data_IF_789573895644
#
_entry.id   IF_789573895644
#
_cell.length_a   1.000
_cell.length_b   1.000
_cell.length_c   1.000
_cell.angle_alpha   90.00
_cell.angle_beta   90.00
_cell.angle_gamma   90.00
#
_symmetry.space_group_name_H-M   'P 1'
#
loop_
_entity.id
_entity.type
_entity.pdbx_description
1 polymer ?
#
# COMPACT_ATOMS: atom_id res chain seq x y z
N UNK A 1 18.92 8.46 -23.42
CA UNK A 1 19.69 8.73 -21.80
C UNK A 1 18.57 8.48 -21.11
N UNK A 2 18.81 7.85 -19.62
CA UNK A 2 17.83 8.06 -18.62
C UNK A 2 17.60 9.47 -17.91
N UNK A 3 16.79 9.50 -17.62
CA UNK A 3 16.41 10.75 -16.56
C UNK A 3 17.11 11.38 -15.23
N UNK A 4 18.07 11.69 -14.71
CA UNK A 4 18.87 12.10 -13.97
C UNK A 4 18.46 12.10 -12.58
N UNK A 5 18.52 11.35 -11.52
CA UNK A 5 17.95 11.33 -9.78
C UNK A 5 17.61 10.11 -9.28
N UNK A 6 17.21 10.19 -8.31
CA UNK A 6 16.92 8.86 -7.59
C UNK A 6 15.21 9.00 -7.55
N UNK A 7 14.60 7.36 -7.56
CA UNK A 7 13.38 6.85 -7.00
C UNK A 7 13.14 7.13 -5.69
N UNK A 8 11.97 8.22 -5.72
CA UNK A 8 12.19 7.96 -3.72
C UNK A 8 10.52 7.62 -3.13
N UNK A 9 9.58 7.20 -4.07
CA UNK A 9 8.50 6.62 -3.18
C UNK A 9 7.45 5.50 -4.55
N UNK A 10 6.74 5.02 -3.46
CA UNK A 10 5.57 4.78 -4.35
C UNK A 10 3.92 5.13 -3.75
N UNK A 11 3.67 6.24 -4.47
CA UNK A 11 2.02 6.39 -3.63
C UNK A 11 1.01 6.05 -3.55
N UNK A 12 0.48 5.89 -2.24
CA UNK A 12 -1.10 4.82 -1.76
C UNK A 12 -1.80 5.73 -1.78
N UNK A 13 -3.46 5.67 -2.50
CA UNK A 13 -4.10 6.65 -2.35
C UNK A 13 -4.95 5.53 -1.04
N UNK A 14 -5.18 6.38 0.12
CA UNK A 14 -6.02 5.56 1.31
C UNK A 14 -7.38 6.50 1.51
N UNK A 15 -8.52 5.78 1.99
CA UNK A 15 -9.67 6.37 2.46
C UNK A 15 -9.79 6.94 4.10
N UNK A 16 -9.03 6.02 5.15
CA UNK A 16 -8.85 6.83 6.50
C UNK A 16 -7.07 6.23 6.60
N UNK A 17 -6.18 7.35 7.11
CA UNK A 17 -5.09 7.86 7.08
C UNK A 17 -5.15 7.06 8.43
N UNK A 18 -5.95 7.17 9.54
CA UNK A 18 -5.57 6.11 10.87
C UNK A 18 -5.70 4.62 11.17
N UNK A 19 -6.62 4.26 10.42
CA UNK A 19 -6.48 3.04 9.72
C UNK A 19 -5.66 2.26 8.88
N UNK A 20 -4.97 3.28 7.90
CA UNK A 20 -4.40 2.61 7.17
C UNK A 20 -2.49 2.55 7.93
N UNK A 21 -2.05 3.86 8.68
CA UNK A 21 -1.40 3.56 9.63
C UNK A 21 -1.24 2.77 10.48
N UNK A 22 -2.29 2.23 11.00
CA UNK A 22 -2.42 0.90 11.51
C UNK A 22 -2.31 -0.39 11.49
N UNK A 23 -2.42 -0.26 10.24
CA UNK A 23 -2.10 -1.72 9.02
C UNK A 23 -1.08 -1.90 8.55
N UNK A 24 -0.48 -0.62 7.99
CA UNK A 24 1.10 -1.12 6.84
C UNK A 24 2.05 -0.36 8.53
N UNK A 25 1.71 0.16 9.57
CA UNK A 25 2.92 -0.14 10.96
C UNK A 25 2.85 -1.41 11.48
N UNK A 26 1.48 -1.94 11.95
CA UNK A 26 0.88 -2.56 12.94
C UNK A 26 1.19 -3.94 12.06
N UNK A 27 0.52 -4.25 11.50
CA UNK A 27 0.93 -5.21 10.28
C UNK A 27 1.61 -5.87 9.42
N UNK A 28 1.87 -4.59 8.33
CA UNK A 28 3.23 -5.17 7.29
C UNK A 28 4.40 -4.36 7.97
N UNK A 29 4.71 -3.97 9.31
CA UNK A 29 5.83 -3.81 10.07
C UNK A 29 6.39 -2.20 8.90
N UNK A 30 5.68 -1.71 8.70
CA UNK A 30 6.84 -0.30 8.02
C UNK A 30 6.86 0.62 9.17
N UNK A 31 8.05 1.44 9.30
CA UNK A 31 8.23 2.50 9.88
C UNK A 31 7.88 3.73 9.55
N UNK A 32 7.87 4.62 10.59
CA UNK A 32 7.83 6.45 9.69
C UNK A 32 9.50 6.83 9.16
N UNK A 33 8.89 7.61 7.99
CA UNK A 33 10.16 7.46 7.25
C UNK A 33 10.94 9.11 7.68
N UNK A 34 12.48 8.60 7.86
CA UNK A 34 13.28 9.46 8.87
C UNK A 34 13.50 10.78 7.67
N UNK A 35 13.43 10.36 6.35
CA UNK A 35 13.93 11.48 5.25
C UNK A 35 12.88 12.31 4.87
N UNK A 36 11.68 12.02 5.45
CA UNK A 36 10.24 12.80 4.66
C UNK A 36 9.45 13.28 6.00
N UNK A 37 9.51 14.37 6.25
CA UNK A 37 7.75 14.86 6.87
C UNK A 37 6.96 14.28 6.97
N UNK A 38 5.83 13.78 7.62
CA UNK A 38 4.49 14.44 7.41
C UNK A 38 3.68 15.53 6.75
N UNK A 39 3.17 15.65 5.92
CA UNK A 39 2.44 17.23 5.12
C UNK A 39 1.08 17.07 4.96
N UNK A 40 0.73 18.17 5.61
CA UNK A 40 -0.44 18.54 5.25
C UNK A 40 -0.47 19.80 4.29
N UNK A 41 -1.17 19.59 3.48
CA UNK A 41 -1.32 20.80 2.20
C UNK A 41 -2.55 20.94 1.82
N UNK A 42 -2.67 22.64 1.60
CA UNK A 42 -3.97 23.26 1.10
C UNK A 42 -3.58 24.44 0.58
N UNK A 43 -3.02 24.61 -0.59
CA UNK A 43 -2.87 25.72 -1.59
C UNK A 43 -2.98 25.24 -3.07
N UNK A 44 -3.04 26.29 -3.77
CA UNK A 44 -2.97 26.12 -5.10
C UNK A 44 -1.72 25.58 -5.93
N UNK A 45 -0.30 25.31 -5.22
CA UNK A 45 0.22 25.10 -5.64
C UNK A 45 0.36 23.17 -5.80
N UNK A 46 -0.60 22.86 -4.90
CA UNK A 46 -1.59 21.32 -4.82
C UNK A 46 -1.87 20.88 -5.71
N UNK A 47 -3.00 21.76 -6.04
CA UNK A 47 -3.77 21.87 -6.82
C UNK A 47 -3.38 22.07 -8.12
N UNK A 48 -1.80 22.55 -8.65
CA UNK A 48 -1.65 22.48 -9.95
C UNK A 48 -1.17 21.33 -10.31
N UNK A 49 -0.54 20.80 -8.81
CA UNK A 49 0.80 19.86 -9.00
C UNK A 49 -0.53 18.73 -9.50
N UNK A 50 -1.33 18.03 -8.74
CA UNK A 50 -2.21 17.13 -8.64
C UNK A 50 -3.17 17.14 -9.82
N UNK A 51 -3.25 18.05 -10.69
CA UNK A 51 -4.80 18.71 -11.32
C UNK A 51 -5.72 18.30 -10.39
N UNK A 52 -6.21 18.84 -9.44
CA UNK A 52 -7.45 19.04 -8.78
C UNK A 52 -7.85 19.86 -8.17
N UNK A 53 -8.72 20.39 -7.56
CA UNK A 53 -9.16 22.01 -7.19
C UNK A 53 -9.53 21.35 -5.44
N UNK A 54 -9.06 23.16 -4.87
CA UNK A 54 -9.33 22.74 -3.56
C UNK A 54 -8.79 21.44 -2.28
N UNK A 55 -7.76 21.21 -2.52
CA UNK A 55 -6.67 19.97 -2.27
C UNK A 55 -6.73 20.19 -1.11
N UNK A 56 -7.09 19.62 -0.06
CA UNK A 56 -6.63 18.91 1.47
C UNK A 56 -6.51 17.97 1.71
N UNK A 57 -5.06 17.50 1.68
CA UNK A 57 -4.42 16.26 1.63
C UNK A 57 -3.33 16.17 2.82
N UNK A 58 -3.65 14.94 3.65
CA UNK A 58 -2.49 14.59 4.54
C UNK A 58 -1.78 13.06 3.59
N UNK A 59 -0.37 13.59 3.57
CA UNK A 59 0.37 12.62 3.24
C UNK A 59 1.49 12.05 4.18
N UNK A 60 1.77 10.92 4.02
CA UNK A 60 2.52 10.02 5.19
C UNK A 60 3.24 9.32 4.75
N UNK A 61 4.76 9.22 5.04
CA UNK A 61 5.93 8.39 4.26
C UNK A 61 6.33 7.49 5.30
N UNK A 62 6.13 6.20 4.93
CA UNK A 62 6.87 4.98 5.47
C UNK A 62 7.65 4.45 4.96
N UNK A 63 8.71 3.41 5.71
CA UNK A 63 9.57 2.93 5.09
C UNK A 63 9.76 1.39 5.98
N UNK A 64 10.15 0.71 4.56
CA UNK A 64 10.17 -1.07 4.92
C UNK A 64 11.22 -1.58 4.14
N UNK A 65 12.73 -2.15 4.45
CA UNK A 65 13.64 -2.92 3.38
C UNK A 65 13.90 -2.01 2.64
N UNK A 66 14.18 -0.92 2.72
CA UNK A 66 14.37 0.34 2.04
C UNK A 66 13.76 0.72 0.89
N UNK A 67 12.31 0.09 1.01
CA UNK A 67 11.32 0.36 -0.28
C UNK A 67 10.56 1.82 1.00
N UNK A 68 9.89 2.82 0.07
CA UNK A 68 9.24 3.80 0.30
C UNK A 68 8.30 4.13 0.10
N UNK A 69 6.70 3.81 0.67
CA UNK A 69 5.59 4.80 0.39
C UNK A 69 5.18 5.91 0.99
N UNK A 70 4.65 6.27 0.14
CA UNK A 70 3.81 7.47 0.30
C UNK A 70 2.04 7.28 0.83
N UNK A 71 1.64 7.23 2.07
CA UNK A 71 -0.07 6.89 2.19
C UNK A 71 -1.06 8.59 1.70
N UNK A 72 -1.15 8.51 0.80
CA UNK A 72 -2.27 9.58 0.54
C UNK A 72 -3.46 9.65 0.91
N UNK A 73 -4.13 10.80 1.80
CA UNK A 73 -5.83 11.18 2.61
C UNK A 73 -5.86 12.24 1.86
N UNK A 74 -6.98 12.02 0.98
CA UNK A 74 -7.69 13.12 0.72
C UNK A 74 -8.97 13.87 1.13
N UNK A 75 -8.40 14.55 2.21
CA UNK A 75 -10.08 15.23 2.48
C UNK A 75 -11.07 15.89 1.58
N UNK A 76 -10.56 16.66 0.70
CA UNK A 76 -10.67 16.89 -0.29
C UNK A 76 -10.07 17.15 -1.52
N UNK A 77 -10.29 16.86 -2.70
CA UNK A 77 -11.94 16.35 -3.09
C UNK A 77 -11.58 14.85 -2.42
N UNK A 78 -12.93 14.27 -1.67
CA UNK A 78 -12.98 12.71 -1.19
C UNK A 78 -12.61 11.85 -2.37
N UNK A 79 -11.87 11.05 -1.83
CA UNK A 79 -11.53 10.51 -2.80
C UNK A 79 -12.42 9.19 -3.51
N UNK A 80 -12.69 9.49 -4.51
CA UNK A 80 -14.17 8.30 -4.98
C UNK A 80 -14.16 6.99 -4.26
N UNK A 81 -15.69 6.58 -4.04
CA UNK A 81 -16.01 5.13 -3.53
C UNK A 81 -14.98 4.11 -4.69
N UNK A 82 -14.06 2.89 -3.65
CA UNK A 82 -13.56 1.96 -4.28
C UNK A 82 -13.94 1.67 -5.71
N UNK A 83 -12.79 1.85 -6.57
CA UNK A 83 -12.89 1.82 -7.62
C UNK A 83 -13.01 -0.09 -8.03
N UNK A 84 -13.89 -0.23 -9.53
CA UNK A 84 -14.16 -1.67 -9.28
C UNK A 84 -12.50 -2.74 -9.42
N UNK A 85 -12.94 -3.81 -8.60
CA UNK A 85 -12.12 -4.82 -8.48
C UNK A 85 -11.31 -4.41 -10.07
N UNK A 86 -9.75 -4.45 -10.31
CA UNK A 86 -8.98 -4.29 -11.39
C UNK A 86 -8.49 -5.73 -11.62
N UNK A 87 -8.18 -6.19 -12.78
CA UNK A 87 -7.60 -7.74 -13.20
C UNK A 87 -6.41 -7.20 -12.67
N UNK A 88 -5.42 -8.60 -12.49
CA UNK A 88 -3.75 -8.48 -12.34
C UNK A 88 -3.02 -8.40 -13.44
N UNK A 89 -4.17 -8.37 -14.44
CA UNK A 89 -3.44 -7.87 -15.93
C UNK A 89 -3.98 -6.62 -16.50
N UNK A 90 -4.48 -5.94 -15.54
CA UNK A 90 -4.56 -4.89 -16.44
C UNK A 90 -3.64 -3.87 -16.24
N UNK A 91 -3.29 -2.70 -17.00
CA UNK A 91 -2.09 -1.58 -17.00
C UNK A 91 -1.75 -1.00 -15.87
N UNK A 92 -0.72 -0.59 -15.09
CA UNK A 92 -0.63 0.09 -14.43
C UNK A 92 0.02 -0.54 -12.83
N UNK A 93 0.65 -0.19 -11.77
CA UNK A 93 0.84 -0.44 -10.50
C UNK A 93 -0.32 -1.61 -9.82
N UNK A 94 0.20 -3.38 -10.09
CA UNK A 94 -0.95 -3.85 -9.32
C UNK A 94 -0.91 -3.93 -8.09
N UNK A 95 0.41 -4.43 -7.48
CA UNK A 95 0.79 -4.76 -6.01
C UNK A 95 1.48 -5.00 -5.32
N UNK A 96 1.88 -4.97 -4.37
CA UNK A 96 2.96 -4.83 -3.20
C UNK A 96 2.92 -6.58 -3.18
N UNK A 97 4.16 -6.63 -3.01
CA UNK A 97 4.95 -7.96 -2.45
C UNK A 97 5.60 -8.35 -1.94
N UNK A 98 5.42 -8.99 -0.50
CA UNK A 98 6.16 -9.58 0.71
C UNK A 98 6.61 -10.90 0.50
N UNK A 99 7.94 -11.04 0.93
CA UNK A 99 8.20 -12.29 1.23
C UNK A 99 8.00 -12.75 2.69
N UNK A 100 7.20 -13.65 3.16
CA UNK A 100 7.41 -14.39 4.77
C UNK A 100 7.92 -15.60 4.81
N UNK A 101 8.20 -15.80 6.17
CA UNK A 101 9.25 -17.36 6.41
C UNK A 101 7.60 -18.31 6.92
N UNK A 102 6.88 -17.83 7.26
CA UNK A 102 5.05 -18.45 7.36
C UNK A 102 4.46 -17.78 6.89
N UNK A 103 3.42 -18.73 5.74
CA UNK A 103 2.37 -17.90 4.94
C UNK A 103 1.00 -17.72 5.67
N UNK A 104 0.71 -18.98 6.47
CA UNK A 104 -0.20 -18.97 7.42
C UNK A 104 -0.22 -17.94 8.45
N UNK A 105 0.40 -17.70 8.90
CA UNK A 105 0.80 -16.98 10.09
C UNK A 105 0.63 -15.49 9.36
N UNK A 106 0.91 -15.05 8.18
CA UNK A 106 1.22 -13.99 7.65
C UNK A 106 -0.50 -13.49 7.14
N UNK A 107 -0.97 -14.56 6.77
CA UNK A 107 -2.62 -14.78 6.77
C UNK A 107 -3.39 -14.15 7.52
N UNK A 108 -2.86 -14.59 8.97
CA UNK A 108 -3.57 -14.28 10.04
C UNK A 108 -3.26 -12.93 10.67
N UNK A 109 -2.03 -12.53 10.40
CA UNK A 109 -1.71 -11.43 10.97
C UNK A 109 -2.33 -10.00 9.73
N UNK A 110 -2.50 -10.50 8.58
CA UNK A 110 -3.28 -9.45 7.65
C UNK A 110 -4.75 -9.85 8.06
N UNK A 111 -5.35 -10.43 8.39
CA UNK A 111 -6.53 -10.07 9.12
C UNK A 111 -7.26 -9.55 10.41
N UNK A 112 -6.22 -9.95 11.18
CA UNK A 112 -5.88 -9.31 12.39
C UNK A 112 -6.41 -7.85 12.52
N UNK A 113 -5.11 -7.57 11.62
CA UNK A 113 -4.74 -5.92 11.13
C UNK A 113 -5.98 -5.31 9.89
N UNK A 114 -6.84 -6.25 10.04
CA UNK A 114 -8.35 -5.26 9.05
C UNK A 114 -8.12 -5.41 7.37
N UNK A 115 -7.15 -5.89 7.43
CA UNK A 115 -6.87 -6.45 5.27
C UNK A 115 -7.92 -7.57 5.33
N UNK A 116 -7.80 -8.19 4.43
CA UNK A 116 -8.44 -9.48 4.09
C UNK A 116 -7.58 -10.33 3.06
N UNK A 117 -8.12 -12.10 2.80
CA UNK A 117 -6.99 -12.77 2.56
C UNK A 117 -7.92 -13.20 1.57
N UNK A 118 -7.57 -13.17 0.13
CA UNK A 118 -7.95 -13.56 -1.51
C UNK A 118 -7.70 -15.30 -1.28
N UNK A 119 -8.65 -16.20 -0.41
CA UNK A 119 -8.03 -18.03 -0.23
C UNK A 119 -8.14 -18.72 -1.62
N UNK A 120 -8.78 -18.12 -2.65
CA UNK A 120 -9.24 -18.45 -3.68
C UNK A 120 -8.08 -18.47 -4.68
N UNK A 121 -6.76 -17.27 -4.46
CA UNK A 121 -5.70 -17.32 -4.81
C UNK A 121 -4.74 -18.10 -3.96
N UNK A 122 -4.97 -18.84 -3.35
CA UNK A 122 -3.81 -20.00 -2.71
C UNK A 122 -3.09 -21.12 -3.54
N UNK A 123 -2.26 -20.55 -3.88
CA UNK A 123 -1.47 -21.23 -4.95
C UNK A 123 -0.28 -22.66 -3.62
N UNK A 124 -0.51 -24.14 -3.52
CA UNK A 124 0.11 -24.68 -3.07
C UNK A 124 0.98 -25.69 -3.94
N UNK A 125 2.30 -26.14 -3.76
CA UNK A 125 3.61 -26.77 -4.54
C UNK A 125 3.88 -27.99 -3.57
N UNK A 126 3.73 -28.90 -4.07
CA UNK A 126 4.51 -30.16 -3.54
C UNK A 126 3.91 -30.46 -1.52
N UNK A 127 2.62 -29.96 -1.35
CA UNK A 127 1.88 -29.78 0.00
C UNK A 127 2.42 -28.61 0.53
N UNK A 128 2.74 -27.41 0.13
CA UNK A 128 3.11 -26.44 0.82
C UNK A 128 2.68 -25.50 0.26
N UNK A 129 1.78 -24.78 0.73
CA UNK A 129 1.53 -23.09 1.01
C UNK A 129 2.35 -22.19 0.21
N UNK A 130 2.61 -21.80 -0.92
CA UNK A 130 3.37 -21.10 -1.41
C UNK A 130 3.67 -19.14 -1.60
N UNK A 131 1.94 -19.15 -1.73
CA UNK A 131 1.86 -17.98 -2.24
C UNK A 131 0.12 -17.68 -2.07
N UNK A 132 -0.21 -16.36 -1.75
CA UNK A 132 -1.32 -16.09 -1.88
C UNK A 132 -1.66 -14.56 -2.01
N UNK A 133 -2.64 -14.20 -2.74
CA UNK A 133 -3.08 -12.57 -2.63
C UNK A 133 -4.26 -12.35 -1.33
N UNK A 134 -3.49 -11.15 -1.07
CA UNK A 134 -4.22 -10.45 0.12
C UNK A 134 -4.72 -9.20 0.04
N UNK A 135 -5.17 -8.29 1.17
CA UNK A 135 -5.68 -6.86 0.31
C UNK A 135 -5.36 -6.14 1.75
N UNK A 136 -5.36 -4.77 1.60
CA UNK A 136 -5.25 -4.11 2.46
C UNK A 136 -6.61 -3.57 2.88
N UNK A 137 -6.88 -2.41 4.08
CA UNK A 137 -8.21 -2.41 4.40
C UNK A 137 -8.86 -1.70 3.46
N UNK A 138 -7.94 -0.82 2.08
CA UNK A 138 -8.52 0.06 1.23
C UNK A 138 -9.15 -1.45 -0.02
N UNK A 139 -8.57 -2.35 -0.09
CA UNK A 139 -8.56 -3.26 -1.17
C UNK A 139 -7.85 -3.31 -2.03
N UNK A 140 -6.12 -2.76 -1.83
CA UNK A 140 -4.89 -2.59 -2.33
C UNK A 140 -4.67 -3.99 -2.21
N UNK A 141 -4.18 -4.51 -3.39
CA UNK A 141 -3.58 -6.37 -4.11
C UNK A 141 -2.19 -6.67 -2.85
N UNK A 142 -2.09 -7.46 -1.89
CA UNK A 142 -1.00 -7.45 -1.70
C UNK A 142 -0.29 -9.16 -1.90
N UNK A 143 0.89 -9.41 -2.43
CA UNK A 143 1.21 -10.61 -2.97
C UNK A 143 2.25 -10.95 -1.25
N UNK A 144 1.53 -12.56 -1.01
CA UNK A 144 2.19 -13.18 -0.04
C UNK A 144 3.14 -14.43 -0.64
N UNK A 145 4.30 -14.06 -0.62
CA UNK A 145 5.32 -15.13 -0.82
C UNK A 145 5.87 -16.11 -0.30
N UNK A 146 5.96 -17.38 -0.03
CA UNK A 146 6.94 -17.98 1.34
C UNK A 146 8.19 -18.26 0.67
N UNK A 147 9.26 -17.72 1.63
CA UNK A 147 10.45 -18.58 1.30
C UNK A 147 11.31 -17.24 2.53
N UNK A 148 12.38 -17.36 2.61
CA UNK A 148 13.56 -16.84 3.62
C UNK A 148 13.19 -15.51 3.45
N UNK A 149 13.30 -14.70 4.65
CA UNK A 149 12.94 -13.06 5.01
C UNK A 149 14.49 -12.91 5.04
#
# INVERSE_FOLDING_TARGET
MAIGGRLTHVGICVSDMERSLRFYRGTLGFAASGAFPELRVENEAADKLLALRGVALHAVYLERDGFRIELLHYARPASPAVAPRRGMNDLGLTHLSIRVADLDAAMAEIESGGGSVDRATLVEMGGLRVAVFARDPDGLPIELVLGPS
#
